data_IF_009919298507
#
_entry.id   IF_009919298507
#
_cell.length_a   1.000
_cell.length_b   1.000
_cell.length_c   1.000
_cell.angle_alpha   90.00
_cell.angle_beta   90.00
_cell.angle_gamma   90.00
#
_symmetry.space_group_name_H-M   'P 1'
#
loop_
_entity.id
_entity.type
_entity.pdbx_description
1 polymer ?
#
# COMPACT_ATOMS: atom_id res chain seq x y z
N UNK A 1 -30.30 -47.27 -3.14
CA UNK A 1 -29.76 -47.55 -2.15
C UNK A 1 -28.74 -48.60 -2.52
N UNK A 2 -27.75 -48.30 -2.28
CA UNK A 2 -26.00 -48.77 -1.97
C UNK A 2 -25.22 -48.51 -0.81
N UNK A 3 -25.42 -49.27 -0.01
CA UNK A 3 -24.48 -49.06 1.68
C UNK A 3 -23.15 -49.64 1.12
N UNK A 4 -21.99 -48.82 1.59
CA UNK A 4 -20.57 -49.82 1.55
C UNK A 4 -20.00 -48.47 2.53
N UNK A 5 -19.94 -48.63 3.74
CA UNK A 5 -19.26 -48.34 5.64
C UNK A 5 -17.19 -48.93 5.20
N UNK A 6 -16.68 -47.83 5.35
CA UNK A 6 -15.34 -48.50 5.78
C UNK A 6 -14.96 -47.68 6.76
N UNK A 7 -14.90 -47.96 8.03
CA UNK A 7 -14.16 -48.39 9.42
C UNK A 7 -12.66 -48.75 9.13
N UNK A 8 -11.41 -47.67 9.55
CA UNK A 8 -11.42 -47.51 10.72
C UNK A 8 -10.14 -47.12 10.89
N UNK A 9 -9.03 -46.41 11.77
CA UNK A 9 -8.16 -46.48 12.93
C UNK A 9 -6.87 -46.54 12.67
N UNK A 10 -6.27 -45.45 12.85
CA UNK A 10 -4.92 -45.28 14.02
C UNK A 10 -3.88 -44.23 13.60
N UNK A 11 -3.87 -43.63 15.11
CA UNK A 11 -2.71 -42.98 15.01
C UNK A 11 -1.35 -43.43 15.91
N UNK A 12 -0.20 -43.28 15.87
CA UNK A 12 0.05 -42.73 17.15
C UNK A 12 1.10 -41.33 17.05
N UNK A 13 1.19 -40.40 18.09
CA UNK A 13 2.12 -39.74 18.43
C UNK A 13 3.64 -40.50 18.00
N UNK A 14 4.99 -39.38 18.32
CA UNK A 14 5.85 -38.97 18.68
C UNK A 14 6.42 -37.98 18.34
N UNK A 15 6.73 -37.40 20.07
CA UNK A 15 7.79 -36.28 20.61
C UNK A 15 8.57 -36.41 19.91
N UNK A 16 9.81 -35.43 19.69
CA UNK A 16 10.98 -35.05 20.10
C UNK A 16 12.06 -33.95 19.81
N UNK A 17 11.81 -33.48 20.91
CA UNK A 17 12.55 -31.64 21.30
C UNK A 17 13.95 -32.59 21.76
N UNK A 18 14.97 -31.47 20.75
CA UNK A 18 16.00 -31.54 21.95
C UNK A 18 16.42 -29.91 22.47
N UNK A 19 16.27 -29.93 23.91
CA UNK A 19 17.47 -28.91 24.30
C UNK A 19 18.69 -29.06 23.97
N UNK A 20 19.27 -27.82 23.84
CA UNK A 20 20.91 -27.80 23.33
C UNK A 20 20.95 -26.41 24.03
N UNK A 21 21.13 -26.42 25.86
CA UNK A 21 22.22 -25.48 26.68
C UNK A 21 23.58 -25.97 27.08
N UNK A 22 24.33 -25.41 27.05
CA UNK A 22 25.76 -25.22 27.32
C UNK A 22 26.68 -24.31 27.04
N UNK A 23 26.95 -23.25 27.87
CA UNK A 23 27.46 -23.27 28.93
C UNK A 23 29.07 -22.02 28.31
N UNK A 24 29.41 -21.28 28.91
CA UNK A 24 30.45 -20.28 29.69
C UNK A 24 32.13 -20.60 29.33
N UNK A 25 32.13 -19.10 29.06
CA UNK A 25 34.16 -19.33 29.18
C UNK A 25 34.01 -17.61 28.93
N UNK A 26 33.62 -16.84 29.73
CA UNK A 26 34.55 -16.33 30.92
C UNK A 26 36.42 -15.87 30.56
N UNK A 27 36.60 -14.02 30.26
CA UNK A 27 37.63 -13.29 30.86
C UNK A 27 39.34 -13.31 30.47
N UNK A 28 39.11 -11.98 29.47
CA UNK A 28 40.65 -11.78 30.18
C UNK A 28 40.98 -9.80 29.96
N UNK A 29 40.77 -9.16 31.34
CA UNK A 29 41.21 -8.27 31.73
C UNK A 29 42.45 -7.80 31.13
N UNK A 30 43.15 -6.83 30.71
CA UNK A 30 43.94 -5.81 30.96
C UNK A 30 43.94 -4.61 31.27
N UNK A 31 44.69 -3.45 32.30
CA UNK A 31 44.15 -2.67 33.06
C UNK A 31 45.39 -1.60 32.23
N UNK A 32 44.86 0.05 32.06
CA UNK A 32 45.69 0.76 32.31
C UNK A 32 47.47 0.86 31.95
N UNK A 33 47.46 2.19 30.68
CA UNK A 33 48.50 2.65 31.65
C UNK A 33 47.37 4.65 31.17
N UNK A 34 47.79 5.29 32.05
CA UNK A 34 47.22 7.05 31.68
C UNK A 34 48.20 7.78 31.11
N UNK A 35 47.95 8.71 30.59
CA UNK A 35 48.60 9.97 30.44
C UNK A 35 47.90 11.36 30.25
N UNK A 36 48.81 12.45 30.39
CA UNK A 36 48.08 13.21 30.82
C UNK A 36 47.43 14.54 29.67
N UNK A 37 46.77 15.47 29.87
CA UNK A 37 45.62 16.03 29.50
C UNK A 37 47.15 17.54 28.88
N UNK A 38 46.91 17.74 28.22
CA UNK A 38 47.44 19.91 27.64
C UNK A 38 46.78 19.81 26.24
N UNK A 39 45.78 20.95 25.76
CA UNK A 39 45.63 22.24 26.48
C UNK A 39 44.50 22.88 25.36
N UNK A 40 43.39 23.71 25.95
CA UNK A 40 42.51 23.91 25.28
C UNK A 40 42.89 25.33 24.37
N UNK A 41 42.72 25.34 22.64
CA UNK A 41 42.69 26.22 22.12
C UNK A 41 41.41 26.82 21.74
N UNK A 42 40.69 27.74 21.92
CA UNK A 42 39.69 28.37 22.08
C UNK A 42 39.65 28.97 20.82
N UNK A 43 38.99 28.07 19.52
CA UNK A 43 38.49 29.03 18.37
C UNK A 43 37.53 29.66 18.13
N UNK A 44 37.68 31.01 17.68
CA UNK A 44 36.93 31.92 17.76
C UNK A 44 35.42 31.38 16.72
N UNK A 45 34.16 30.64 17.44
CA UNK A 45 33.29 30.34 16.34
C UNK A 45 32.52 31.71 16.23
N UNK A 46 32.37 31.75 14.88
CA UNK A 46 31.19 32.77 14.57
C UNK A 46 29.76 32.18 15.10
N UNK A 47 29.27 33.39 15.91
CA UNK A 47 27.82 33.45 16.24
C UNK A 47 26.92 33.47 14.87
N UNK A 48 26.45 32.22 14.51
CA UNK A 48 25.52 31.91 13.71
C UNK A 48 24.11 33.21 14.20
N UNK A 49 24.42 34.78 13.35
CA UNK A 49 23.31 35.33 13.14
C UNK A 49 22.01 34.69 12.51
N UNK A 50 20.94 33.88 13.22
CA UNK A 50 19.79 33.62 12.47
C UNK A 50 19.10 34.06 12.08
N UNK A 51 19.60 34.35 10.43
CA UNK A 51 18.75 34.73 9.90
C UNK A 51 16.92 34.30 9.85
N UNK A 52 16.02 35.43 10.26
CA UNK A 52 14.76 35.45 10.06
C UNK A 52 14.64 34.88 8.65
N UNK A 53 14.68 34.18 8.12
CA UNK A 53 14.60 33.57 6.52
C UNK A 53 13.14 33.05 6.92
N UNK A 54 11.90 33.11 6.33
CA UNK A 54 10.88 32.49 6.18
C UNK A 54 10.88 31.56 5.80
N UNK A 55 10.24 30.29 6.67
CA UNK A 55 10.30 28.56 6.59
C UNK A 55 9.71 28.59 4.99
N UNK A 56 10.36 28.93 4.18
CA UNK A 56 9.84 28.46 2.68
C UNK A 56 9.92 27.06 2.24
N UNK A 57 9.12 25.93 2.66
CA UNK A 57 9.52 24.68 2.37
C UNK A 57 10.22 24.61 0.63
N UNK A 58 11.12 24.26 0.60
CA UNK A 58 12.05 23.91 -0.75
C UNK A 58 11.26 22.28 -0.91
N UNK A 59 10.53 22.27 -1.77
CA UNK A 59 10.04 21.48 -2.29
C UNK A 59 10.78 20.97 -3.70
N UNK A 60 11.85 19.86 -3.27
CA UNK A 60 12.42 18.76 -4.29
C UNK A 60 11.73 19.33 -5.93
N UNK A 61 12.44 19.59 -6.87
CA UNK A 61 11.52 19.89 -8.43
C UNK A 61 10.71 18.73 -8.83
N UNK A 62 10.76 17.19 -8.30
CA UNK A 62 10.40 16.08 -8.46
C UNK A 62 8.87 15.91 -6.98
N UNK A 63 8.61 16.66 -6.48
CA UNK A 63 7.97 16.58 -5.42
C UNK A 63 6.06 16.22 -6.01
N UNK A 64 5.79 16.42 -7.62
CA UNK A 64 5.02 16.31 -8.21
C UNK A 64 4.73 15.14 -9.58
N UNK A 65 5.37 14.20 -9.00
CA UNK A 65 5.42 12.74 -9.74
C UNK A 65 3.69 12.61 -10.32
N UNK A 66 3.45 12.99 -11.64
CA UNK A 66 2.47 12.45 -12.18
C UNK A 66 1.80 11.02 -12.39
N UNK A 67 2.86 10.43 -12.30
CA UNK A 67 2.93 9.21 -12.64
C UNK A 67 2.08 7.60 -11.41
N UNK A 68 1.50 7.36 -11.86
CA UNK A 68 1.09 5.73 -10.72
C UNK A 68 2.84 5.22 -10.78
N UNK A 69 3.35 4.71 -9.25
CA UNK A 69 4.54 4.43 -9.46
C UNK A 69 4.23 2.60 -9.42
N UNK A 70 4.62 1.87 -10.02
CA UNK A 70 4.75 0.23 -10.10
C UNK A 70 5.91 -0.15 -9.35
N UNK A 71 5.83 -0.54 -8.82
CA UNK A 71 7.67 -1.52 -8.15
C UNK A 71 7.39 -2.85 -7.80
N UNK A 72 8.17 -3.55 -7.82
CA UNK A 72 8.44 -5.22 -7.88
C UNK A 72 8.83 -5.36 -6.66
N UNK A 73 8.29 -5.70 -5.38
CA UNK A 73 9.31 -5.63 -4.38
C UNK A 73 9.22 -7.88 -4.21
N UNK A 74 8.78 -8.30 -4.67
CA UNK A 74 9.26 -9.72 -5.04
C UNK A 74 8.72 -10.28 -6.01
N UNK A 75 9.20 -11.60 -6.50
CA UNK A 75 9.14 -12.25 -7.65
C UNK A 75 6.92 -12.76 -7.86
N UNK A 76 6.59 -12.63 -6.94
CA UNK A 76 5.33 -12.78 -6.46
C UNK A 76 4.43 -11.88 -6.14
N UNK A 77 4.91 -10.58 -5.88
CA UNK A 77 4.10 -9.84 -5.13
C UNK A 77 4.71 -7.73 -6.08
N UNK A 78 3.54 -7.05 -5.99
CA UNK A 78 3.61 -6.02 -6.69
C UNK A 78 3.15 -4.56 -6.03
N UNK A 79 3.68 -3.59 -6.03
CA UNK A 79 3.30 -2.76 -5.20
C UNK A 79 2.74 -1.72 -6.08
N UNK A 80 1.83 -0.71 -5.89
CA UNK A 80 0.97 0.09 -6.96
C UNK A 80 0.62 1.51 -5.89
N UNK A 81 1.18 2.36 -6.15
CA UNK A 81 1.13 3.55 -5.52
C UNK A 81 0.52 4.55 -6.18
N UNK A 82 -0.96 4.78 -6.10
CA UNK A 82 -1.64 5.73 -6.66
C UNK A 82 -1.96 7.23 -5.47
N UNK A 83 -1.02 7.29 -4.78
CA UNK A 83 -1.19 9.06 -4.31
C UNK A 83 -2.42 9.01 -3.41
N UNK A 84 -2.89 9.93 -3.84
CA UNK A 84 -3.99 10.58 -3.16
C UNK A 84 -5.26 10.74 -3.91
N UNK A 85 -6.64 9.93 -3.11
CA UNK A 85 -7.92 9.97 -3.97
C UNK A 85 -8.97 10.85 -2.95
N UNK A 86 -9.88 11.33 -3.50
CA UNK A 86 -11.15 11.48 -2.60
C UNK A 86 -12.07 10.63 -2.38
N UNK A 87 -12.51 10.29 -0.92
CA UNK A 87 -13.41 9.59 -0.91
C UNK A 87 -14.68 9.89 -1.50
N UNK A 88 -15.76 8.86 -0.98
CA UNK A 88 -16.96 8.55 -1.99
C UNK A 88 -17.21 9.01 -3.86
N UNK A 89 -15.65 9.05 -3.91
CA UNK A 89 -15.62 8.93 -5.80
C UNK A 89 -15.40 7.42 -6.20
N UNK A 90 -15.93 7.09 -6.92
CA UNK A 90 -15.73 6.02 -8.06
C UNK A 90 -14.38 6.21 -9.14
N UNK A 91 -13.22 5.75 -8.87
CA UNK A 91 -12.07 5.88 -9.82
C UNK A 91 -12.28 5.45 -10.93
N UNK A 92 -11.60 4.83 -11.92
CA UNK A 92 -10.92 4.33 -12.66
C UNK A 92 -9.47 4.36 -13.13
N UNK A 93 -8.89 3.00 -12.87
CA UNK A 93 -7.46 3.46 -12.08
C UNK A 93 -6.96 2.53 -13.57
N UNK A 94 -6.04 2.91 -14.76
CA UNK A 94 -5.25 2.04 -15.81
C UNK A 94 -3.86 1.95 -15.01
N UNK A 95 -3.22 0.97 -14.86
CA UNK A 95 -1.52 0.99 -15.23
C UNK A 95 -1.14 -0.20 -15.70
N UNK A 96 0.18 -0.64 -15.82
CA UNK A 96 0.68 -1.56 -16.06
C UNK A 96 1.57 -2.17 -15.47
N UNK A 97 1.23 -3.47 -15.45
CA UNK A 97 2.00 -4.44 -14.54
C UNK A 97 3.37 -5.04 -15.28
N UNK A 98 4.55 -5.35 -14.96
CA UNK A 98 5.69 -6.15 -15.33
C UNK A 98 5.58 -7.43 -14.00
N UNK A 99 4.92 -8.46 -14.84
CA UNK A 99 5.24 -9.84 -14.24
C UNK A 99 5.85 -11.14 -14.66
N UNK A 100 5.39 -12.48 -14.34
CA UNK A 100 6.20 -13.60 -14.98
C UNK A 100 5.24 -14.40 -15.38
N UNK A 101 3.66 -14.04 -15.40
CA UNK A 101 2.41 -14.59 -16.18
C UNK A 101 2.43 -14.58 -17.35
N UNK A 102 2.47 -15.62 -18.12
CA UNK A 102 2.32 -15.51 -19.50
C UNK A 102 1.38 -15.72 -19.97
N UNK A 103 0.69 -15.27 -20.95
CA UNK A 103 -0.85 -15.24 -21.77
C UNK A 103 -1.66 -14.66 -20.86
N UNK A 104 -3.24 -15.05 -20.85
CA UNK A 104 -4.87 -14.43 -19.80
C UNK A 104 -4.48 -14.76 -18.57
N UNK A 105 -4.88 -13.42 -17.86
CA UNK A 105 -4.75 -14.06 -15.90
C UNK A 105 -6.12 -13.48 -16.07
N UNK A 106 -6.56 -13.75 -14.60
CA UNK A 106 -8.09 -13.71 -14.13
C UNK A 106 -7.58 -12.84 -12.97
N UNK A 107 -8.63 -12.17 -12.43
CA UNK A 107 -8.88 -11.55 -10.72
C UNK A 107 -9.72 -11.92 -10.30
N UNK A 108 -9.98 -13.17 -8.90
CA UNK A 108 -10.93 -12.88 -8.40
C UNK A 108 -10.98 -12.47 -7.67
N UNK A 109 -11.95 -11.31 -7.50
CA UNK A 109 -12.80 -10.60 -6.61
C UNK A 109 -13.26 -11.12 -5.11
N UNK A 110 -12.90 -11.21 -4.34
CA UNK A 110 -13.29 -11.83 -3.32
C UNK A 110 -13.88 -10.97 -2.42
N UNK A 111 -14.96 -11.17 -2.47
CA UNK A 111 -16.56 -10.51 -1.58
C UNK A 111 -16.51 -9.06 -0.90
N UNK A 112 -17.54 -7.97 -0.88
CA UNK A 112 -17.47 -7.04 -1.27
C UNK A 112 -16.71 -5.41 0.04
N UNK A 113 -15.69 -6.76 0.81
CA UNK A 113 -14.89 -5.75 1.79
C UNK A 113 -13.58 -4.98 0.99
N UNK A 114 -13.66 -5.09 -0.12
CA UNK A 114 -12.56 -4.25 -0.88
C UNK A 114 -12.69 -3.18 -1.57
N UNK A 115 -12.28 -2.18 -1.32
CA UNK A 115 -12.80 -1.13 -2.58
C UNK A 115 -12.57 -1.31 -3.96
N UNK A 116 -12.27 -2.42 -4.21
CA UNK A 116 -12.01 -2.53 -5.77
C UNK A 116 -13.63 -3.42 -6.03
N UNK A 117 -14.21 -2.96 -6.61
CA UNK A 117 -15.28 -3.36 -7.14
C UNK A 117 -15.60 -4.17 -8.42
N UNK A 118 -14.74 -3.47 -9.38
CA UNK A 118 -14.77 -4.24 -10.49
C UNK A 118 -12.79 -4.33 -11.17
N UNK A 119 -12.48 -5.42 -11.90
CA UNK A 119 -10.86 -5.46 -12.12
C UNK A 119 -10.60 -6.09 -13.14
N UNK A 120 -9.97 -5.95 -14.66
CA UNK A 120 -9.68 -6.54 -15.71
C UNK A 120 -8.66 -6.39 -15.80
N UNK A 121 -7.96 -7.39 -16.50
CA UNK A 121 -6.07 -7.44 -17.12
C UNK A 121 -5.91 -8.10 -18.16
N UNK A 122 -5.45 -7.46 -19.25
CA UNK A 122 -5.03 -8.08 -20.65
C UNK A 122 -3.78 -7.80 -20.39
N UNK A 123 -2.84 -9.26 -21.22
CA UNK A 123 -1.86 -9.06 -21.44
C UNK A 123 -1.51 -8.01 -22.41
N UNK A 124 -0.23 -7.73 -22.15
CA UNK A 124 0.51 -6.34 -22.71
C UNK A 124 0.95 -7.24 -24.17
N UNK A 125 1.24 -6.10 -25.15
CA UNK A 125 1.92 -6.06 -26.62
C UNK A 125 2.80 -7.11 -26.64
N UNK A 126 3.81 -6.37 -25.94
CA UNK A 126 5.35 -7.14 -25.32
C UNK A 126 5.69 -8.30 -24.97
N UNK A 127 4.02 -8.82 -24.31
CA UNK A 127 3.89 -9.99 -23.39
C UNK A 127 4.91 -10.16 -22.41
N UNK A 128 5.83 -9.29 -22.00
CA UNK A 128 6.59 -9.01 -20.47
C UNK A 128 5.44 -8.45 -19.21
N UNK A 129 4.07 -8.45 -19.05
CA UNK A 129 3.05 -8.64 -17.99
C UNK A 129 1.82 -7.90 -18.47
N UNK A 130 0.91 -7.40 -17.82
CA UNK A 130 -0.45 -6.88 -17.74
C UNK A 130 -0.94 -5.60 -17.50
N UNK A 131 -1.84 -4.99 -18.58
CA UNK A 131 -2.43 -3.75 -18.51
C UNK A 131 -3.88 -4.18 -17.80
N UNK A 132 -3.87 -3.09 -16.64
CA UNK A 132 -4.65 -3.54 -15.64
C UNK A 132 -5.69 -2.39 -15.35
N UNK A 133 -6.71 -2.45 -15.52
CA UNK A 133 -8.05 -1.32 -15.57
C UNK A 133 -9.35 -2.20 -14.56
N UNK A 134 -9.12 -1.07 -13.26
CA UNK A 134 -9.94 -1.41 -11.91
C UNK A 134 -10.73 -0.01 -12.08
N UNK A 135 -11.85 -0.30 -11.16
CA UNK A 135 -12.92 0.35 -10.51
C UNK A 135 -12.51 0.38 -9.22
N UNK A 136 -12.52 2.02 -8.49
CA UNK A 136 -12.01 1.84 -6.93
C UNK A 136 -12.86 3.15 -6.37
N UNK A 137 -13.49 2.40 -4.97
CA UNK A 137 -14.43 3.03 -4.61
C UNK A 137 -14.31 2.22 -3.15
N UNK A 138 -14.03 3.95 -2.31
CA UNK A 138 -14.12 3.71 -0.79
C UNK A 138 -14.33 5.59 0.15
N UNK A 139 -15.20 4.91 1.14
CA UNK A 139 -15.58 6.33 1.88
C UNK A 139 -15.64 6.36 2.76
N UNK A 140 -14.21 5.92 3.51
CA UNK A 140 -13.70 6.22 4.79
C UNK A 140 -12.00 6.92 3.74
N UNK A 141 -11.90 8.42 4.99
CA UNK A 141 -10.45 8.64 5.05
C UNK A 141 -9.37 7.97 5.15
N UNK A 142 -8.79 8.34 4.95
CA UNK A 142 -7.01 7.03 5.88
C UNK A 142 -6.49 6.97 4.69
N UNK A 143 -5.15 5.94 5.32
CA UNK A 143 -4.47 5.17 4.44
C UNK A 143 -5.05 4.25 3.99
N UNK A 144 -5.07 3.96 2.89
CA UNK A 144 -5.93 2.27 2.57
C UNK A 144 -4.32 1.55 1.70
N UNK A 145 -4.79 0.08 1.73
CA UNK A 145 -3.82 -0.39 1.40
C UNK A 145 -4.94 -1.90 1.16
N UNK A 146 -5.20 -1.81 -0.48
CA UNK A 146 -6.38 -2.99 -0.77
C UNK A 146 -5.17 -3.70 -1.76
N UNK A 147 -5.32 -5.00 -1.99
CA UNK A 147 -5.17 -6.23 -2.47
C UNK A 147 -5.96 -6.84 -3.22
N UNK A 148 -5.60 -7.57 -4.58
CA UNK A 148 -5.98 -8.90 -5.37
C UNK A 148 -4.73 -9.65 -6.31
N UNK A 149 -5.24 -10.64 -6.38
CA UNK A 149 -4.42 -11.69 -7.15
C UNK A 149 -4.65 -11.63 -8.46
N UNK A 150 -3.79 -11.81 -9.28
CA UNK A 150 -3.54 -11.91 -10.76
C UNK A 150 -3.47 -13.66 -10.79
N UNK A 151 -4.46 -14.52 -11.54
CA UNK A 151 -4.15 -15.85 -11.19
C UNK A 151 -4.21 -16.34 -12.96
N UNK A 152 -3.16 -16.91 -13.22
CA UNK A 152 -3.05 -17.70 -14.57
C UNK A 152 -4.08 -18.37 -15.09
N UNK A 153 -4.41 -18.49 -16.49
CA UNK A 153 -5.66 -18.81 -16.76
C UNK A 153 -5.17 -20.33 -17.15
N UNK A 154 -3.85 -20.52 -17.91
CA UNK A 154 -3.47 -21.55 -18.25
C UNK A 154 -2.86 -22.68 -16.91
N UNK A 155 -2.02 -21.57 -15.91
CA UNK A 155 -1.31 -22.43 -14.58
C UNK A 155 -1.83 -21.78 -13.29
N UNK A 156 -3.44 -22.55 -12.58
CA UNK A 156 -3.89 -21.54 -11.57
C UNK A 156 -3.10 -21.47 -10.77
N UNK A 157 -2.07 -22.02 -10.39
CA UNK A 157 -0.71 -22.16 -9.15
C UNK A 157 0.41 -21.07 -9.20
N UNK A 158 0.41 -20.36 -10.29
CA UNK A 158 0.89 -19.36 -10.87
C UNK A 158 -0.16 -17.89 -10.59
N UNK A 159 0.00 -17.19 -9.40
CA UNK A 159 -0.11 -16.31 -8.56
C UNK A 159 0.66 -15.32 -8.32
N UNK A 160 0.13 -13.65 -8.62
CA UNK A 160 1.09 -12.83 -8.50
C UNK A 160 0.02 -11.79 -7.68
N UNK A 161 0.28 -11.17 -6.79
CA UNK A 161 -0.02 -10.44 -5.33
C UNK A 161 -0.24 -8.99 -6.16
N UNK A 162 -0.82 -7.87 -6.13
CA UNK A 162 -0.99 -6.89 -6.31
C UNK A 162 -1.52 -5.97 -5.30
N UNK A 163 -0.82 -4.87 -4.72
CA UNK A 163 -1.25 -4.03 -3.74
C UNK A 163 -1.15 -2.57 -4.01
N UNK A 164 -2.41 -1.93 -3.83
CA UNK A 164 -2.75 -0.51 -4.14
C UNK A 164 -2.68 0.09 -3.33
N UNK A 165 -1.70 0.99 -3.01
CA UNK A 165 -1.39 2.21 -1.60
C UNK A 165 -2.12 3.28 -2.19
N UNK A 166 -3.33 3.86 -1.28
CA UNK A 166 -3.48 5.08 -1.82
C UNK A 166 -3.98 5.91 -0.32
N UNK A 167 -3.89 7.07 -0.38
CA UNK A 167 -4.54 7.93 0.76
C UNK A 167 -6.38 8.85 0.55
N UNK A 168 -6.94 8.18 1.16
CA UNK A 168 -8.27 8.92 0.71
C UNK A 168 -8.53 10.08 1.80
N UNK A 169 -8.90 10.98 1.07
CA UNK A 169 -9.07 12.10 1.52
C UNK A 169 -10.41 12.96 1.63
N UNK A 170 -11.36 12.91 2.88
CA UNK A 170 -12.51 13.38 2.73
C UNK A 170 -12.69 14.94 2.05
N UNK A 171 -14.12 15.21 1.40
CA UNK A 171 -14.00 16.32 0.84
C UNK A 171 -14.18 17.47 2.13
N UNK A 172 -13.46 18.48 2.04
CA UNK A 172 -13.26 19.38 3.18
C UNK A 172 -12.87 20.92 3.31
N UNK A 173 -13.49 21.66 3.95
CA UNK A 173 -12.52 23.23 3.68
C UNK A 173 -11.00 23.53 3.31
N UNK A 174 -10.40 22.53 4.06
CA UNK A 174 -8.91 23.07 4.40
C UNK A 174 -8.34 21.68 4.05
N UNK A 175 -8.71 20.81 3.40
CA UNK A 175 -7.72 19.83 2.41
C UNK A 175 -7.20 19.47 1.06
N UNK A 176 -8.07 20.60 0.59
CA UNK A 176 -7.67 21.40 -0.89
C UNK A 176 -8.11 19.79 -2.06
N UNK A 177 -8.06 19.49 -3.31
CA UNK A 177 -8.11 19.02 -4.19
C UNK A 177 -7.02 17.98 -4.68
N UNK A 178 -7.55 17.07 -4.42
CA UNK A 178 -5.43 16.03 -4.53
C UNK A 178 -5.60 16.19 -6.12
N UNK A 179 -4.07 16.10 -6.14
CA UNK A 179 -3.74 15.66 -7.75
C UNK A 179 -4.10 14.17 -7.46
N UNK A 180 -4.91 14.00 -8.47
CA UNK A 180 -4.92 12.88 -9.41
C UNK A 180 -3.54 12.48 -10.29
N UNK A 181 -3.22 11.21 -10.33
CA UNK A 181 -2.23 10.90 -10.77
C UNK A 181 -2.60 10.44 -12.48
N UNK A 182 -1.44 10.37 -13.32
CA UNK A 182 -2.30 10.20 -14.82
C UNK A 182 -2.70 8.56 -14.68
N UNK A 183 -3.38 7.94 -15.41
CA UNK A 183 -4.34 6.70 -15.51
C UNK A 183 -5.30 7.13 -14.82
N UNK A 184 -5.58 7.56 -14.15
CA UNK A 184 -6.93 7.77 -12.98
C UNK A 184 -7.39 8.71 -13.23
N UNK A 185 -8.96 8.65 -13.61
CA UNK A 185 -9.93 8.94 -13.78
C UNK A 185 -10.79 9.11 -12.83
N UNK A 186 -11.88 10.09 -12.71
CA UNK A 186 -12.85 10.12 -11.81
C UNK A 186 -13.94 9.67 -12.19
N UNK A 187 -14.38 8.46 -12.61
CA UNK A 187 -16.02 8.59 -13.21
C UNK A 187 -17.71 9.22 -12.53
N UNK A 188 -17.45 9.33 -11.22
CA UNK A 188 -18.52 9.87 -10.87
C UNK A 188 -18.21 9.93 -9.29
N UNK A 189 -18.85 10.93 -8.76
CA UNK A 189 -19.21 10.80 -7.17
C UNK A 189 -20.65 10.12 -6.86
N UNK A 190 -20.24 9.14 -5.60
CA UNK A 190 -20.97 8.19 -4.90
C UNK A 190 -22.01 9.19 -3.95
N UNK A 191 -23.03 8.86 -3.89
CA UNK A 191 -24.03 9.52 -2.54
C UNK A 191 -23.86 8.89 -1.43
N UNK A 192 -23.07 9.30 -0.55
CA UNK A 192 -22.57 8.96 0.77
C UNK A 192 -24.04 8.62 1.29
N UNK A 193 -23.84 6.66 1.80
CA UNK A 193 -25.63 6.30 2.33
C UNK A 193 -25.95 6.95 3.56
N UNK A 194 -25.30 7.81 4.07
CA UNK A 194 -25.50 8.13 5.49
C UNK A 194 -26.12 9.56 4.93
N UNK A 195 -26.10 10.72 3.82
CA UNK A 195 -26.53 11.90 3.40
C UNK A 195 -27.93 11.89 3.69
N UNK A 196 -28.90 10.48 3.50
CA UNK A 196 -30.40 10.65 2.84
C UNK A 196 -31.13 11.20 4.54
N UNK A 197 -30.83 12.18 5.13
CA UNK A 197 -30.90 12.78 6.00
C UNK A 197 -30.92 14.54 6.02
N UNK A 198 -30.36 14.90 4.88
CA UNK A 198 -29.93 16.52 4.95
C UNK A 198 -30.24 16.75 3.48
N UNK A 199 -31.76 16.77 2.96
CA UNK A 199 -32.64 17.09 2.13
C UNK A 199 -33.90 18.04 2.48
N UNK A 200 -33.35 19.08 3.45
CA UNK A 200 -34.69 19.63 4.17
C UNK A 200 -34.01 21.41 4.43
N UNK A 201 -33.31 21.99 3.35
CA UNK A 201 -33.09 22.94 3.72
C UNK A 201 -34.10 23.79 2.91
N UNK A 202 -35.61 23.84 4.05
CA UNK A 202 -36.33 24.55 3.62
C UNK A 202 -36.68 25.80 3.22
N UNK A 203 -36.03 26.31 1.94
CA UNK A 203 -35.62 28.04 1.90
C UNK A 203 -37.40 28.34 1.44
N UNK A 204 -37.72 29.12 2.48
CA UNK A 204 -39.13 29.31 2.64
C UNK A 204 -38.63 31.38 2.19
N UNK A 205 -39.68 31.54 0.88
CA UNK A 205 -39.25 32.87 0.40
C UNK A 205 -39.93 33.79 0.98
N UNK A 206 -39.94 34.73 2.14
CA UNK A 206 -40.45 35.50 2.92
C UNK A 206 -41.59 36.88 1.90
N UNK A 207 -43.12 36.23 2.32
CA UNK A 207 -44.24 36.99 1.91
C UNK A 207 -44.57 38.24 3.35
#
# INVERSE_FOLDING_TARGET
MATAECSTLTAPSVSADPVVEMETGSSKVVVEETTVIEEEEEEDKPRITRPRGSSRVHFPEDVHDPEIHVSREADAMIDVNLGFLQCSHRYRVCFTVGDSIKGDVDIPLQDKSTGVVAAEAFPTQNGEGHDITIQLVNHRDGVVSEQFELVSRTEPSNVVKVILHCRFINPGKDQGTPQVKEGIQTMCIEPDPSAEESEGSDWTPYE
#
